data_IF_488693601047
#
_entry.id   IF_488693601047
#
_cell.length_a   1.000
_cell.length_b   1.000
_cell.length_c   1.000
_cell.angle_alpha   90.00
_cell.angle_beta   90.00
_cell.angle_gamma   90.00
#
_symmetry.space_group_name_H-M   'P 1'
#
loop_
_entity.id
_entity.type
_entity.pdbx_description
1 polymer ?
#
# COMPACT_ATOMS: atom_id res chain seq x y z
N UNK A 1 21.22 15.57 3.76
CA UNK A 1 19.84 15.21 4.32
C UNK A 1 20.10 14.34 5.65
N UNK A 2 18.94 15.00 6.55
CA UNK A 2 18.91 14.03 7.93
C UNK A 2 17.78 12.89 7.81
N UNK A 3 17.57 11.62 7.25
CA UNK A 3 16.68 10.95 7.13
C UNK A 3 16.31 9.74 8.03
N UNK A 4 14.90 9.97 8.89
CA UNK A 4 14.66 9.14 9.76
C UNK A 4 13.88 7.40 8.97
N UNK A 5 14.49 6.49 8.89
CA UNK A 5 13.51 5.37 8.28
C UNK A 5 12.66 4.43 9.93
N UNK A 6 11.42 4.45 9.25
CA UNK A 6 10.48 3.53 10.40
C UNK A 6 10.64 2.35 9.38
N UNK A 7 11.22 1.11 9.98
CA UNK A 7 11.61 0.33 9.46
C UNK A 7 12.64 -1.24 10.11
N UNK A 8 12.82 -2.48 9.55
CA UNK A 8 13.31 -3.67 10.42
C UNK A 8 14.85 -3.45 9.79
N UNK A 9 15.74 -3.44 10.44
CA UNK A 9 17.24 -3.43 10.08
C UNK A 9 17.50 -4.67 9.00
N UNK A 10 17.01 -5.22 8.95
CA UNK A 10 17.24 -6.88 7.86
C UNK A 10 15.96 -6.86 7.00
N UNK A 11 15.43 -5.69 7.22
CA UNK A 11 14.95 -4.86 5.93
C UNK A 11 15.46 -5.08 4.20
N UNK A 12 15.30 -5.67 3.10
CA UNK A 12 16.39 -5.23 2.10
C UNK A 12 15.95 -3.92 1.71
N UNK A 13 14.90 -3.27 1.63
CA UNK A 13 14.22 -1.86 1.45
C UNK A 13 14.99 -0.85 1.88
N UNK A 14 15.04 -1.37 3.45
CA UNK A 14 15.58 -0.55 4.42
C UNK A 14 16.91 -0.48 4.26
N UNK A 15 17.99 -1.59 3.87
CA UNK A 15 19.11 -1.69 3.54
C UNK A 15 19.87 -1.06 2.23
N UNK A 16 18.69 -0.97 1.05
CA UNK A 16 19.19 -0.46 0.16
C UNK A 16 19.05 1.26 0.14
N UNK A 17 18.03 1.58 1.16
CA UNK A 17 17.91 3.18 1.08
C UNK A 17 19.14 3.55 1.69
N UNK A 18 19.34 2.88 2.88
CA UNK A 18 20.55 3.75 3.69
C UNK A 18 21.94 2.90 2.90
N UNK A 19 21.91 2.60 2.09
CA UNK A 19 23.15 2.45 1.12
C UNK A 19 23.18 3.60 0.23
N UNK A 20 22.06 3.68 -0.29
CA UNK A 20 21.71 4.99 -1.41
C UNK A 20 22.21 6.12 -0.79
N UNK A 21 22.09 6.23 0.39
CA UNK A 21 21.97 7.45 1.55
C UNK A 21 23.14 8.04 1.79
N UNK A 22 24.02 6.99 2.21
CA UNK A 22 25.32 6.91 2.71
C UNK A 22 26.02 7.12 1.15
N UNK A 23 26.06 6.63 0.24
CA UNK A 23 26.79 7.21 -1.11
C UNK A 23 26.80 8.73 -1.60
N UNK A 24 25.40 9.26 -0.78
CA UNK A 24 25.03 10.52 -1.13
C UNK A 24 25.78 11.58 0.32
N UNK A 25 26.35 10.97 1.05
CA UNK A 25 26.35 12.08 1.96
C UNK A 25 25.49 12.00 2.85
N UNK A 26 24.25 11.60 3.16
CA UNK A 26 23.22 11.82 3.95
C UNK A 26 23.25 11.16 4.95
N UNK A 27 22.90 11.88 6.42
CA UNK A 27 22.72 10.59 7.51
C UNK A 27 21.02 10.01 7.67
N UNK A 28 21.26 8.94 8.04
CA UNK A 28 20.04 7.75 8.40
C UNK A 28 19.91 7.58 9.75
N UNK A 29 18.88 7.45 10.18
CA UNK A 29 18.62 6.99 11.61
C UNK A 29 17.44 6.23 11.32
N UNK A 30 17.63 4.46 12.17
CA UNK A 30 16.73 3.59 11.89
C UNK A 30 16.06 3.97 13.30
N UNK A 31 14.50 4.73 13.20
CA UNK A 31 13.56 4.63 13.87
C UNK A 31 12.55 3.34 13.85
N UNK A 32 12.01 2.92 15.37
CA UNK A 32 11.06 2.35 15.57
C UNK A 32 10.02 2.50 16.03
N UNK A 33 8.37 2.03 16.10
CA UNK A 33 7.65 2.39 16.20
C UNK A 33 7.21 1.69 18.06
N UNK A 34 8.30 0.79 18.37
CA UNK A 34 8.05 0.26 19.39
C UNK A 34 8.71 1.85 20.36
N UNK A 35 9.34 2.21 20.36
CA UNK A 35 10.56 3.00 20.69
C UNK A 35 10.17 4.70 20.50
N UNK A 36 9.26 4.80 19.91
CA UNK A 36 8.38 5.99 19.18
C UNK A 36 7.41 6.65 19.74
N UNK A 37 7.52 7.71 20.75
CA UNK A 37 7.07 8.61 21.78
C UNK A 37 6.59 9.78 21.71
N UNK A 38 6.10 10.58 21.84
CA UNK A 38 5.70 11.84 22.13
C UNK A 38 5.22 12.84 23.51
N UNK A 39 6.18 13.85 24.08
CA UNK A 39 5.64 14.16 25.63
C UNK A 39 5.22 15.90 24.63
N UNK A 40 3.93 16.13 26.13
CA UNK A 40 3.75 17.17 25.79
C UNK A 40 3.94 17.82 27.40
N UNK A 41 4.37 18.69 27.37
CA UNK A 41 5.37 19.24 28.82
C UNK A 41 5.19 21.15 28.53
N UNK A 42 4.28 21.62 29.02
CA UNK A 42 4.70 23.19 29.69
C UNK A 42 3.77 23.62 28.09
N UNK A 43 3.32 22.99 27.64
CA UNK A 43 2.34 23.23 26.25
C UNK A 43 3.46 22.88 24.92
N UNK A 44 4.29 22.25 24.70
CA UNK A 44 5.24 22.04 23.82
C UNK A 44 5.25 20.28 23.56
N UNK A 45 5.39 20.34 22.59
CA UNK A 45 5.26 18.90 21.72
C UNK A 45 6.85 18.26 21.17
N UNK A 46 6.96 17.53 21.62
CA UNK A 46 8.78 16.87 21.48
C UNK A 46 8.06 15.59 21.18
N UNK A 47 9.01 14.86 19.86
CA UNK A 47 9.02 13.54 19.16
C UNK A 47 10.15 13.20 20.19
N UNK A 48 10.29 11.65 20.46
CA UNK A 48 11.24 10.81 20.23
C UNK A 48 11.22 9.31 19.65
N UNK A 49 12.65 8.69 19.59
CA UNK A 49 12.87 7.74 19.22
C UNK A 49 13.58 7.05 20.18
N UNK A 50 13.33 5.89 21.29
CA UNK A 50 14.32 5.72 22.55
C UNK A 50 14.37 6.65 23.38
N UNK A 51 15.50 7.35 23.45
CA UNK A 51 16.51 8.33 24.05
C UNK A 51 16.41 9.62 23.39
N UNK A 52 16.67 9.43 21.57
CA UNK A 52 16.84 10.24 20.58
C UNK A 52 15.38 11.37 20.31
N UNK A 53 15.73 12.50 20.98
CA UNK A 53 14.73 13.82 20.25
C UNK A 53 14.82 13.38 18.26
N UNK A 54 13.60 13.48 18.33
CA UNK A 54 13.50 13.47 16.91
C UNK A 54 13.74 15.16 16.56
N UNK A 55 14.35 15.49 16.42
CA UNK A 55 14.56 17.07 16.09
C UNK A 55 15.12 17.71 14.78
N UNK A 56 15.10 18.18 13.51
CA UNK A 56 15.60 18.42 12.47
C UNK A 56 16.25 17.30 11.83
N UNK A 57 15.18 16.52 11.97
CA UNK A 57 14.62 15.79 10.68
C UNK A 57 14.50 16.34 9.53
N UNK A 58 14.53 15.84 8.09
CA UNK A 58 14.43 16.77 7.01
C UNK A 58 12.83 15.73 6.57
N UNK A 59 13.28 14.43 6.70
CA UNK A 59 12.07 13.95 6.09
C UNK A 59 12.20 12.54 7.17
N UNK A 60 10.97 12.01 6.95
CA UNK A 60 10.61 10.44 7.26
C UNK A 60 10.14 9.61 6.58
N UNK A 61 10.67 8.46 6.21
CA UNK A 61 10.48 7.25 5.38
C UNK A 61 9.28 6.45 6.16
N UNK A 62 8.29 6.17 6.16
CA UNK A 62 7.67 4.85 6.47
C UNK A 62 7.71 3.65 5.60
N UNK A 63 8.46 2.54 6.04
CA UNK A 63 8.39 1.34 4.94
C UNK A 63 7.73 0.15 6.28
N UNK A 64 7.67 -0.01 7.12
CA UNK A 64 6.48 -0.69 8.01
C UNK A 64 6.35 -0.38 9.02
N UNK A 65 4.93 -0.58 9.05
CA UNK A 65 3.66 -0.67 10.54
C UNK A 65 4.18 -2.26 10.79
N UNK A 66 4.56 -2.38 12.23
CA UNK A 66 4.14 -3.60 12.81
C UNK A 66 2.60 -4.13 13.14
N UNK A 67 2.34 -5.14 13.23
CA UNK A 67 0.90 -5.11 13.54
C UNK A 67 1.01 -5.07 15.10
N UNK A 68 -0.30 -4.81 15.24
CA UNK A 68 -0.64 -4.01 16.84
C UNK A 68 -2.18 -4.38 17.32
N UNK A 69 -2.38 -3.67 18.26
CA UNK A 69 -3.96 -3.41 18.56
C UNK A 69 -4.56 -2.28 18.05
N UNK A 70 -5.97 -2.05 17.95
CA UNK A 70 -6.38 -0.77 17.30
C UNK A 70 -5.62 0.66 18.14
N UNK A 71 -5.72 0.50 19.40
CA UNK A 71 -5.31 1.60 19.93
C UNK A 71 -3.82 1.71 20.17
N UNK A 72 -2.80 1.04 19.58
CA UNK A 72 -1.62 0.92 18.81
C UNK A 72 -1.63 1.53 17.89
N UNK A 73 -2.26 1.11 16.57
CA UNK A 73 -2.22 1.63 15.59
C UNK A 73 -2.91 3.25 15.58
N UNK A 74 -3.64 3.64 16.20
CA UNK A 74 -4.25 4.59 16.40
C UNK A 74 -3.27 5.63 16.83
N UNK A 75 -2.30 5.37 17.92
CA UNK A 75 -1.63 6.68 18.64
C UNK A 75 -0.49 6.45 17.72
N UNK A 76 0.30 5.04 16.88
CA UNK A 76 0.95 5.47 15.76
C UNK A 76 0.63 6.60 14.88
N UNK A 77 -0.14 6.43 14.29
CA UNK A 77 -0.68 7.35 13.39
C UNK A 77 -1.20 8.93 13.88
N UNK A 78 -1.44 9.01 15.29
CA UNK A 78 -1.21 10.21 15.59
C UNK A 78 -0.58 10.92 15.63
N UNK A 79 1.18 10.11 16.48
CA UNK A 79 2.47 10.32 16.70
C UNK A 79 2.76 10.66 15.40
N UNK A 80 2.67 9.94 14.13
CA UNK A 80 3.15 10.13 13.04
C UNK A 80 2.48 11.45 12.02
N UNK A 81 1.42 12.12 12.82
CA UNK A 81 0.52 13.42 11.99
C UNK A 81 0.76 14.04 12.67
N UNK A 82 1.32 14.48 13.94
CA UNK A 82 2.03 15.59 15.03
C UNK A 82 3.20 15.51 14.44
N UNK A 83 3.69 15.02 14.43
CA UNK A 83 5.39 15.09 13.85
C UNK A 83 5.14 15.51 12.06
N UNK A 84 4.32 15.39 11.96
CA UNK A 84 4.08 16.14 10.36
C UNK A 84 4.19 17.23 10.67
N UNK A 85 2.85 17.09 11.40
CA UNK A 85 2.64 19.05 12.23
C UNK A 85 3.53 19.90 12.51
N UNK A 86 4.64 19.15 13.61
CA UNK A 86 5.88 19.37 13.64
C UNK A 86 6.68 20.15 12.81
N UNK A 87 6.45 19.73 11.22
CA UNK A 87 7.22 20.33 10.26
C UNK A 87 8.30 19.31 9.34
N UNK A 88 8.23 17.94 9.96
CA UNK A 88 8.89 16.94 9.44
C UNK A 88 8.19 16.09 8.68
N UNK A 89 8.67 16.11 7.12
CA UNK A 89 8.30 15.42 6.52
C UNK A 89 8.06 14.31 6.11
N UNK A 90 6.43 13.43 5.93
CA UNK A 90 6.55 12.22 6.63
C UNK A 90 6.00 11.36 4.89
N UNK A 91 6.45 10.35 4.69
CA UNK A 91 6.59 10.05 3.32
C UNK A 91 6.39 8.34 3.34
N UNK A 92 4.82 8.07 3.24
CA UNK A 92 3.93 8.91 2.68
C UNK A 92 2.92 9.35 3.72
N UNK A 93 2.48 10.44 3.51
CA UNK A 93 1.68 11.29 4.90
C UNK A 93 1.11 10.61 5.72
N UNK A 94 0.42 10.66 6.67
CA UNK A 94 -0.01 9.61 7.76
C UNK A 94 -1.40 9.47 6.98
N UNK A 95 -2.12 10.48 6.42
CA UNK A 95 -3.67 10.09 5.68
C UNK A 95 -3.75 9.18 4.24
N UNK A 96 -2.19 9.31 4.00
CA UNK A 96 -2.24 8.65 2.89
C UNK A 96 -2.08 6.78 3.04
N UNK A 97 -1.19 6.55 4.21
CA UNK A 97 -0.98 5.69 4.81
C UNK A 97 -2.23 5.29 5.22
N UNK A 98 -2.97 5.25 6.05
CA UNK A 98 -4.09 5.18 6.39
C UNK A 98 -5.38 4.94 5.35
N UNK A 99 -5.06 5.67 4.02
CA UNK A 99 -6.11 5.22 3.44
C UNK A 99 -6.11 3.70 2.48
N UNK A 100 -4.54 3.64 2.34
CA UNK A 100 -4.00 2.81 1.13
C UNK A 100 -4.51 1.06 2.42
N UNK A 101 -4.14 1.61 3.45
CA UNK A 101 -3.91 -0.15 4.33
C UNK A 101 -5.25 -0.65 4.27
N UNK A 102 -6.39 0.25 3.99
CA UNK A 102 -7.76 -0.30 4.26
C UNK A 102 -8.23 -0.28 3.12
N UNK A 103 -8.51 -1.58 2.08
CA UNK A 103 -9.13 -1.86 0.95
C UNK A 103 -10.47 -1.18 0.63
N UNK A 104 -11.15 -1.53 1.84
CA UNK A 104 -12.48 -0.24 1.35
C UNK A 104 -12.19 1.06 1.30
N UNK A 105 -11.69 1.61 2.43
CA UNK A 105 -11.83 3.37 2.37
C UNK A 105 -10.76 3.49 0.62
N UNK A 106 -9.85 2.79 0.25
CA UNK A 106 -9.25 3.38 -1.02
C UNK A 106 -10.45 2.87 -2.39
N UNK A 107 -11.17 1.87 -2.05
CA UNK A 107 -12.08 1.53 -3.47
C UNK A 107 -13.14 2.16 -3.37
N UNK A 108 -13.81 2.87 -1.98
CA UNK A 108 -14.80 3.70 -1.65
C UNK A 108 -13.66 5.27 -2.42
N UNK A 109 -13.30 5.81 -1.81
CA UNK A 109 -12.35 6.65 -2.52
C UNK A 109 -11.79 6.97 -3.81
N UNK A 110 -11.95 5.75 -4.33
CA UNK A 110 -11.86 5.74 -6.06
C UNK A 110 -12.64 5.73 -6.85
N UNK A 111 -13.91 4.82 -6.16
CA UNK A 111 -15.70 5.29 -6.80
C UNK A 111 -15.97 6.08 -6.82
N UNK A 112 -15.80 7.63 -5.61
CA UNK A 112 -16.15 8.67 -5.55
C UNK A 112 -15.67 9.49 -6.47
N UNK A 113 -14.44 8.89 -7.15
CA UNK A 113 -13.96 10.20 -8.16
C UNK A 113 -13.93 9.80 -9.13
N UNK A 114 -14.76 8.40 -9.43
CA UNK A 114 -15.30 7.90 -10.92
C UNK A 114 -14.00 7.14 -11.20
N UNK A 115 -13.64 6.67 -10.59
CA UNK A 115 -12.15 5.84 -11.01
C UNK A 115 -13.11 4.22 -11.15
N UNK A 116 -12.30 4.01 -12.30
CA UNK A 116 -12.91 2.26 -12.42
C UNK A 116 -12.41 1.05 -11.70
N UNK A 117 -13.01 0.68 -10.90
CA UNK A 117 -12.78 -0.39 -9.74
C UNK A 117 -13.58 -1.46 -9.57
N UNK A 118 -13.46 -2.51 -9.28
CA UNK A 118 -14.73 -3.75 -9.68
C UNK A 118 -15.65 -3.80 -8.57
N UNK A 119 -16.78 -4.41 -8.73
CA UNK A 119 -17.99 -3.90 -8.03
C UNK A 119 -17.25 -5.07 -6.14
N UNK A 120 -17.88 -4.13 -5.00
CA UNK A 120 -17.68 -4.51 -4.13
C UNK A 120 -18.47 -4.06 -2.82
N UNK A 121 -18.34 -5.32 -2.37
CA UNK A 121 -19.50 -5.28 -1.16
C UNK A 121 -18.46 -5.12 0.25
N UNK A 122 -18.99 -4.41 1.49
CA UNK A 122 -18.23 -4.57 2.99
C UNK A 122 -19.73 -4.93 3.67
N UNK A 123 -19.41 -5.73 4.47
CA UNK A 123 -20.23 -5.88 5.73
C UNK A 123 -19.69 -6.77 6.76
N UNK A 124 -20.36 -7.21 8.11
CA UNK A 124 -19.92 -7.51 9.07
C UNK A 124 -20.67 -8.89 9.12
N UNK A 125 -21.51 -9.04 8.73
CA UNK A 125 -22.30 -10.29 8.84
C UNK A 125 -22.66 -11.76 7.74
N UNK A 126 -22.37 -12.44 8.07
CA UNK A 126 -22.04 -13.62 6.94
C UNK A 126 -23.32 -13.62 6.05
N UNK A 127 -24.99 -13.14 6.54
CA UNK A 127 -26.02 -13.26 5.82
C UNK A 127 -25.74 -12.30 4.37
N UNK A 128 -25.44 -11.24 5.19
CA UNK A 128 -25.18 -9.97 4.22
C UNK A 128 -23.91 -10.57 2.91
N UNK A 129 -22.90 -11.27 3.08
CA UNK A 129 -21.89 -11.32 2.45
C UNK A 129 -22.37 -12.40 1.31
N UNK A 130 -23.32 -13.10 1.80
CA UNK A 130 -23.76 -14.35 1.27
C UNK A 130 -24.79 -13.59 0.01
N UNK A 131 -25.95 -12.70 0.00
CA UNK A 131 -26.23 -11.83 -0.70
C UNK A 131 -25.52 -11.38 -1.36
N UNK A 132 -24.24 -10.39 -1.02
CA UNK A 132 -23.14 -9.68 -2.25
C UNK A 132 -22.53 -11.18 -2.96
N UNK A 133 -22.62 -12.26 -2.59
CA UNK A 133 -22.07 -13.30 -3.38
C UNK A 133 -23.06 -13.50 -4.63
N UNK A 134 -23.93 -13.92 -3.83
CA UNK A 134 -25.04 -13.84 -5.19
C UNK A 134 -25.63 -12.49 -6.09
N UNK A 135 -24.88 -11.74 -5.65
CA UNK A 135 -25.90 -9.94 -6.68
C UNK A 135 -24.92 -9.82 -7.32
N UNK A 136 -23.38 -10.21 -7.00
CA UNK A 136 -21.74 -10.07 -7.50
C UNK A 136 -21.93 -11.42 -8.53
N UNK A 137 -22.73 -12.40 -8.75
CA UNK A 137 -22.95 -13.23 -10.05
C UNK A 137 -21.62 -14.14 -9.53
N UNK A 138 -22.12 -15.10 -8.21
CA UNK A 138 -21.11 -16.06 -8.01
C UNK A 138 -19.35 -16.29 -7.99
N UNK A 139 -18.64 -15.47 -8.53
CA UNK A 139 -17.19 -15.51 -8.68
C UNK A 139 -17.00 -14.44 -7.83
N UNK A 140 -16.33 -14.32 -7.09
CA UNK A 140 -15.87 -13.57 -5.91
C UNK A 140 -14.74 -13.74 -5.24
N UNK A 141 -13.59 -12.86 -4.74
CA UNK A 141 -12.66 -12.60 -4.11
C UNK A 141 -13.27 -12.14 -2.89
N UNK A 142 -13.03 -13.05 -1.83
CA UNK A 142 -13.31 -12.33 -0.10
C UNK A 142 -11.48 -12.47 -0.03
N UNK A 143 -11.72 -10.86 0.65
CA UNK A 143 -10.43 -10.51 1.53
C UNK A 143 -10.17 -10.10 2.15
N UNK A 144 -9.02 -10.18 3.29
CA UNK A 144 -9.63 -9.45 4.41
C UNK A 144 -9.08 -7.79 4.31
N UNK A 145 -9.62 -7.12 5.44
CA UNK A 145 -10.06 -5.60 5.00
C UNK A 145 -8.04 -5.15 4.96
N UNK A 146 -7.50 -5.72 6.18
CA UNK A 146 -6.40 -5.22 6.68
C UNK A 146 -5.12 -6.45 6.20
N UNK A 147 -3.67 -6.24 5.31
CA UNK A 147 -3.42 -7.55 4.80
C UNK A 147 -2.75 -6.85 3.54
N UNK A 148 -1.38 -7.48 3.32
CA UNK A 148 -0.66 -7.00 2.21
C UNK A 148 -0.39 -8.55 1.13
N UNK A 149 0.23 -8.50 -0.16
CA UNK A 149 0.95 -9.67 -0.43
C UNK A 149 -0.37 -10.53 -0.94
N UNK A 150 -1.21 -9.86 -0.91
CA UNK A 150 -2.14 -11.59 -1.32
C UNK A 150 -2.61 -12.50 -0.39
N UNK A 151 -2.08 -12.76 0.90
CA UNK A 151 -2.61 -13.63 1.97
C UNK A 151 -4.01 -13.28 2.60
N UNK A 152 -4.74 -14.31 2.89
CA UNK A 152 -5.96 -14.64 3.14
C UNK A 152 -6.79 -14.36 2.15
N UNK A 153 -6.43 -14.10 0.45
CA UNK A 153 -7.20 -14.10 -0.49
C UNK A 153 -7.98 -15.27 -0.81
N UNK A 154 -9.60 -15.15 -0.90
CA UNK A 154 -10.04 -16.72 -1.12
C UNK A 154 -10.63 -16.26 -2.45
N UNK A 155 -10.67 -16.81 -3.79
CA UNK A 155 -11.69 -16.48 -4.71
C UNK A 155 -12.47 -18.04 -4.37
N UNK A 156 -13.94 -17.58 -4.30
CA UNK A 156 -14.89 -18.87 -4.21
C UNK A 156 -15.98 -18.02 -5.77
N UNK A 157 -16.60 -19.45 -5.60
CA UNK A 157 -17.69 -20.02 -7.15
C UNK A 157 -18.87 -20.41 -6.25
N UNK A 158 -17.96 -21.26 -5.27
CA UNK A 158 -19.45 -22.69 -5.02
C UNK A 158 -20.23 -21.86 -3.84
N UNK A 159 -21.61 -22.11 -3.65
CA UNK A 159 -22.08 -21.12 -2.74
C UNK A 159 -21.66 -21.94 -1.07
N UNK A 160 -21.44 -23.20 -1.33
CA UNK A 160 -21.33 -23.92 0.33
C UNK A 160 -20.20 -23.78 0.42
N UNK A 161 -18.99 -23.18 0.23
CA UNK A 161 -17.47 -22.52 0.55
C UNK A 161 -18.24 -21.61 0.77
N UNK A 162 -18.61 -20.31 -0.11
CA UNK A 162 -18.72 -19.34 0.12
C UNK A 162 -19.41 -19.07 1.41
N UNK A 163 -20.83 -19.58 1.66
CA UNK A 163 -21.17 -20.12 3.35
C UNK A 163 -20.26 -20.05 4.10
N UNK A 164 -19.48 -21.06 4.31
CA UNK A 164 -18.38 -21.92 5.32
C UNK A 164 -17.18 -20.82 5.36
N UNK A 165 -16.78 -20.25 4.34
CA UNK A 165 -16.07 -19.28 4.60
C UNK A 165 -16.21 -17.83 5.03
N UNK A 166 -17.76 -17.20 5.24
CA UNK A 166 -18.18 -16.39 5.11
C UNK A 166 -18.55 -16.19 6.89
N UNK A 167 -19.30 -17.75 7.23
CA UNK A 167 -19.48 -17.85 8.64
C UNK A 167 -17.94 -17.96 9.45
N UNK A 168 -17.43 -18.36 8.95
CA UNK A 168 -16.00 -18.90 9.70
C UNK A 168 -15.22 -17.13 10.02
N UNK A 169 -15.31 -16.40 9.31
CA UNK A 169 -15.04 -14.92 9.03
C UNK A 169 -15.63 -14.13 10.18
N UNK A 170 -17.19 -14.37 9.88
CA UNK A 170 -17.95 -13.57 11.18
C UNK A 170 -17.84 -14.12 12.26
N UNK A 171 -17.63 -15.16 12.46
CA UNK A 171 -17.46 -15.83 13.71
C UNK A 171 -15.67 -15.46 14.33
N UNK A 172 -15.12 -14.67 14.16
CA UNK A 172 -13.94 -14.58 14.15
C UNK A 172 -13.89 -12.68 14.34
N UNK A 173 -14.81 -12.36 14.56
CA UNK A 173 -15.21 -10.90 14.53
C UNK A 173 -14.73 -9.66 13.20
N UNK A 174 -14.03 -11.11 12.00
CA UNK A 174 -13.49 -10.16 10.78
C UNK A 174 -14.64 -9.35 10.09
N UNK A 175 -14.17 -8.51 9.12
CA UNK A 175 -15.07 -7.42 8.09
C UNK A 175 -14.87 -8.47 7.36
N UNK A 176 -15.76 -8.83 6.31
CA UNK A 176 -15.99 -9.39 5.27
C UNK A 176 -16.15 -8.54 3.94
N UNK A 177 -15.22 -8.01 3.01
CA UNK A 177 -14.71 -7.52 1.95
C UNK A 177 -15.29 -8.54 0.77
N UNK A 178 -16.38 -8.28 0.25
CA UNK A 178 -16.70 -9.38 -1.09
C UNK A 178 -16.67 -8.60 -1.88
N UNK A 179 -15.43 -8.79 -3.08
CA UNK A 179 -15.44 -7.87 -4.23
C UNK A 179 -15.44 -9.28 -5.64
N UNK A 180 -16.23 -8.51 -6.80
CA UNK A 180 -16.37 -9.40 -7.53
C UNK A 180 -14.91 -9.80 -8.42
N UNK A 181 -14.63 -11.10 -8.87
CA UNK A 181 -13.44 -11.27 -9.81
C UNK A 181 -13.49 -10.35 -10.78
N UNK A 182 -12.56 -9.99 -10.77
CA UNK A 182 -11.91 -9.85 -12.46
C UNK A 182 -11.42 -10.92 -13.23
N UNK A 183 -12.83 -10.96 -14.24
CA UNK A 183 -12.34 -12.10 -15.49
C UNK A 183 -11.79 -11.32 -16.79
N UNK A 184 -10.56 -11.15 -17.09
CA UNK A 184 -9.65 -10.72 -17.91
C UNK A 184 -8.57 -11.59 -18.26
N UNK A 185 -7.48 -11.23 -18.76
CA UNK A 185 -6.15 -11.62 -19.11
C UNK A 185 -5.55 -11.89 -17.62
N UNK A 186 -5.19 -12.95 -17.58
CA UNK A 186 -4.79 -13.54 -16.37
C UNK A 186 -2.92 -13.06 -16.14
N UNK A 187 -3.23 -11.76 -15.92
CA UNK A 187 -1.95 -10.49 -15.21
C UNK A 187 -2.60 -9.76 -14.53
N UNK A 188 -1.85 -9.32 -13.91
CA UNK A 188 -2.15 -7.59 -13.24
C UNK A 188 -0.82 -6.67 -13.74
N UNK A 189 -1.07 -5.16 -13.87
CA UNK A 189 0.24 -4.86 -14.18
C UNK A 189 0.67 -3.53 -12.49
N UNK A 190 1.65 -3.56 -12.28
CA UNK A 190 2.38 -2.83 -11.14
C UNK A 190 2.81 -1.37 -11.84
N UNK A 191 2.52 -0.62 -11.62
CA UNK A 191 3.12 0.68 -11.94
C UNK A 191 3.62 1.27 -10.35
N UNK A 192 4.90 2.16 -10.31
CA UNK A 192 5.81 2.81 -9.41
C UNK A 192 5.47 4.04 -9.66
N UNK A 193 5.14 4.45 -8.61
CA UNK A 193 4.94 5.97 -9.39
C UNK A 193 5.83 6.82 -8.02
N UNK A 194 6.27 7.87 -8.04
CA UNK A 194 6.48 9.01 -6.99
C UNK A 194 6.36 10.42 -7.58
N UNK A 195 5.57 10.72 -7.34
CA UNK A 195 5.19 12.35 -7.31
C UNK A 195 4.53 12.43 -8.54
N UNK A 196 3.61 11.90 -8.50
CA UNK A 196 2.75 11.52 -10.38
C UNK A 196 3.62 10.90 -11.50
N UNK A 197 4.67 10.81 -11.42
CA UNK A 197 5.57 10.12 -12.73
C UNK A 197 5.94 9.04 -12.13
N UNK A 198 5.47 7.94 -13.26
CA UNK A 198 5.66 6.24 -12.92
C UNK A 198 7.33 6.44 -13.16
N UNK A 199 7.97 5.89 -12.31
CA UNK A 199 9.13 5.40 -12.20
C UNK A 199 9.31 4.27 -13.04
N UNK A 200 8.32 3.01 -13.01
CA UNK A 200 8.59 1.74 -13.81
C UNK A 200 7.40 1.11 -14.19
N UNK A 201 6.76 0.35 -14.71
CA UNK A 201 5.68 -0.61 -14.68
C UNK A 201 6.41 -1.87 -14.79
N UNK A 202 5.32 -2.48 -14.29
CA UNK A 202 6.00 -4.38 -15.07
C UNK A 202 4.26 -5.26 -14.85
N UNK A 203 4.11 -6.09 -16.18
CA UNK A 203 3.40 -7.04 -15.97
C UNK A 203 3.54 -8.16 -14.78
N UNK A 204 2.61 -8.95 -14.24
CA UNK A 204 3.24 -9.78 -13.11
C UNK A 204 2.02 -10.44 -13.80
N UNK A 205 2.98 -12.01 -13.99
CA UNK A 205 1.47 -12.89 -14.25
C UNK A 205 1.79 -14.23 -13.57
N UNK A 206 0.45 -14.68 -12.97
CA UNK A 206 0.55 -15.39 -11.87
C UNK A 206 1.47 -17.07 -12.44
N UNK A 207 1.32 -18.00 -11.52
CA UNK A 207 1.96 -19.08 -11.88
C UNK A 207 0.35 -20.21 -12.48
N UNK A 208 0.98 -21.20 -12.86
CA UNK A 208 0.21 -21.71 -13.15
C UNK A 208 -0.98 -22.28 -11.90
N UNK A 209 -2.34 -22.23 -12.19
CA UNK A 209 -3.39 -22.85 -11.26
C UNK A 209 -3.34 -22.33 -10.19
N UNK A 210 -2.72 -20.80 -10.38
CA UNK A 210 -3.14 -19.72 -9.46
C UNK A 210 -3.62 -18.12 -9.83
N UNK A 211 -4.33 -17.74 -9.15
CA UNK A 211 -4.96 -16.20 -10.03
C UNK A 211 -4.39 -15.06 -9.32
N UNK A 212 -3.55 -15.06 -8.73
CA UNK A 212 -2.69 -13.96 -7.69
C UNK A 212 -1.48 -14.13 -8.46
N UNK A 213 -1.25 -12.58 -8.95
CA UNK A 213 -0.23 -12.60 -9.79
C UNK A 213 0.94 -11.62 -8.50
N UNK A 214 0.87 -11.60 -7.49
CA UNK A 214 2.07 -10.80 -6.73
C UNK A 214 3.07 -11.73 -7.08
N UNK A 215 4.22 -11.22 -6.65
CA UNK A 215 5.53 -11.46 -7.08
C UNK A 215 5.94 -12.69 -5.10
N UNK A 216 5.61 -12.23 -4.88
CA UNK A 216 5.42 -12.83 -3.13
C UNK A 216 4.68 -14.37 -3.27
N UNK A 217 3.98 -14.55 -4.11
CA UNK A 217 3.41 -15.66 -4.71
C UNK A 217 3.62 -16.13 -5.61
N UNK A 218 5.08 -16.21 -6.10
CA UNK A 218 5.87 -16.57 -6.86
C UNK A 218 5.71 -16.35 -8.29
N UNK A 219 4.81 -15.45 -8.56
CA UNK A 219 4.21 -14.67 -9.86
C UNK A 219 5.50 -14.08 -10.54
N UNK A 220 5.67 -14.24 -11.73
CA UNK A 220 6.92 -13.96 -12.76
C UNK A 220 6.54 -12.24 -12.96
N UNK A 221 7.65 -11.59 -13.10
CA UNK A 221 7.45 -9.87 -13.59
C UNK A 221 8.30 -9.49 -14.68
N UNK A 222 7.38 -8.77 -15.85
CA UNK A 222 8.28 -8.82 -16.95
C UNK A 222 7.87 -7.45 -17.41
N UNK A 223 9.09 -6.80 -17.75
CA UNK A 223 9.18 -4.95 -17.95
C UNK A 223 7.67 -4.87 -18.60
N UNK A 224 7.09 -3.86 -18.69
CA UNK A 224 6.07 -3.15 -19.16
C UNK A 224 6.07 -1.72 -19.42
N UNK A 225 5.74 -1.19 -20.84
CA UNK A 225 5.90 -0.12 -20.93
C UNK A 225 3.98 0.43 -20.72
N UNK A 226 3.73 0.90 -19.99
CA UNK A 226 2.48 1.75 -19.88
C UNK A 226 1.77 2.19 -20.88
N UNK A 227 0.29 1.71 -21.10
CA UNK A 227 0.08 2.98 -22.66
C UNK A 227 -0.78 4.46 -21.47
N UNK A 228 -1.00 5.14 -22.24
CA UNK A 228 -0.69 6.91 -21.69
C UNK A 228 -2.13 6.60 -20.61
N UNK A 229 -3.31 5.67 -20.96
CA UNK A 229 -4.55 5.38 -20.19
C UNK A 229 -4.34 4.68 -18.75
N UNK A 230 -2.92 3.38 -18.70
CA UNK A 230 -3.05 3.16 -17.74
C UNK A 230 -1.87 4.26 -16.85
N UNK A 231 -1.39 4.71 -17.66
CA UNK A 231 -0.35 6.19 -16.61
C UNK A 231 -1.61 7.01 -15.94
N UNK A 232 -2.59 7.15 -16.88
CA UNK A 232 -3.54 8.14 -16.27
C UNK A 232 -4.12 7.70 -15.11
N UNK A 233 -4.61 6.76 -15.25
CA UNK A 233 -5.53 6.16 -14.08
C UNK A 233 -4.91 5.64 -12.70
N UNK A 234 -3.44 5.16 -12.79
CA UNK A 234 -2.39 4.97 -11.66
C UNK A 234 -2.13 6.20 -11.27
N UNK A 235 -1.89 7.28 -11.93
CA UNK A 235 -2.11 8.23 -11.68
C UNK A 235 -2.88 9.44 -10.55
N UNK A 236 -3.97 9.30 -11.52
CA UNK A 236 -5.47 9.22 -10.52
C UNK A 236 -5.58 8.89 -9.25
N UNK A 237 -5.51 7.71 -9.41
CA UNK A 237 -5.81 6.62 -8.31
C UNK A 237 -4.89 6.84 -7.10
N UNK A 238 -3.08 7.30 -7.08
CA UNK A 238 -2.59 7.70 -6.41
C UNK A 238 -2.93 9.18 -6.05
N UNK A 239 -3.39 9.82 -7.06
CA UNK A 239 -3.51 11.20 -5.97
C UNK A 239 -5.05 11.27 -5.26
N UNK A 240 -5.86 10.11 -5.53
CA UNK A 240 -7.03 10.17 -4.83
C UNK A 240 -6.65 9.64 -3.02
N UNK A 241 -5.98 8.69 -3.35
CA UNK A 241 -5.12 8.32 -2.16
C UNK A 241 -4.56 9.26 -1.13
N UNK A 242 -4.16 10.00 -1.96
CA UNK A 242 -2.71 11.23 -1.43
C UNK A 242 -1.26 10.86 -1.39
N UNK A 243 -0.90 9.32 -1.93
CA UNK A 243 0.27 8.62 -2.12
C UNK A 243 1.27 9.04 -3.12
N UNK A 244 2.33 10.02 -2.29
CA UNK A 244 3.45 10.62 -2.97
C UNK A 244 4.17 9.23 -3.58
N UNK A 245 4.38 8.15 -2.90
CA UNK A 245 5.37 7.14 -3.58
C UNK A 245 4.21 5.94 -3.22
N UNK A 246 3.85 5.26 -4.24
CA UNK A 246 3.18 4.34 -4.39
C UNK A 246 3.32 3.05 -5.87
N UNK A 247 2.51 2.08 -5.50
CA UNK A 247 2.32 1.44 -6.23
C UNK A 247 0.88 0.98 -6.18
N UNK A 248 0.60 1.16 -7.92
CA UNK A 248 -0.85 0.86 -8.33
C UNK A 248 -1.02 -0.44 -8.74
N UNK A 249 -2.17 -1.00 -8.67
CA UNK A 249 -2.02 -2.27 -9.00
C UNK A 249 -3.67 -2.12 -10.40
N UNK A 250 -3.58 -2.19 -11.54
CA UNK A 250 -4.58 -2.18 -12.34
C UNK A 250 -5.09 -3.57 -12.88
N UNK A 251 -5.60 -4.49 -13.03
CA UNK A 251 -6.33 -5.59 -14.05
C UNK A 251 -6.97 -5.06 -14.88
N UNK A 252 -7.06 -5.42 -15.71
CA UNK A 252 -8.42 -5.79 -17.22
C UNK A 252 -9.45 -6.82 -16.76
N UNK A 253 -10.56 -6.14 -17.41
CA UNK A 253 -12.02 -7.20 -17.43
C UNK A 253 -12.12 -7.99 -18.58
N UNK A 254 -12.90 -8.48 -19.03
CA UNK A 254 -13.38 -9.26 -19.83
C UNK A 254 -13.59 -8.09 -20.84
N UNK A 255 -14.01 -7.01 -20.93
CA UNK A 255 -13.96 -6.09 -22.49
C UNK A 255 -12.97 -5.24 -22.47
N UNK A 256 -11.78 -5.84 -21.70
CA UNK A 256 -10.21 -4.96 -21.86
C UNK A 256 -10.58 -3.56 -20.74
N UNK A 257 -11.34 -3.01 -20.21
CA UNK A 257 -11.47 -2.00 -19.50
C UNK A 257 -10.26 -2.10 -18.36
N UNK A 258 -9.23 -1.26 -18.26
CA UNK A 258 -8.18 -1.33 -16.98
C UNK A 258 -9.14 -0.64 -15.79
N UNK A 259 -9.25 -1.08 -14.80
CA UNK A 259 -10.00 -1.22 -13.21
C UNK A 259 -8.56 -1.36 -11.74
N UNK A 260 -8.58 -0.16 -11.27
CA UNK A 260 -7.88 -0.05 -10.15
C UNK A 260 -8.15 -1.29 -9.06
N UNK A 261 -6.97 -1.68 -8.43
CA UNK A 261 -7.33 -3.04 -7.83
C UNK A 261 -6.46 -2.70 -6.13
N UNK A 262 -5.71 -1.71 -6.31
CA UNK A 262 -5.40 -1.90 -4.88
C UNK A 262 -4.26 -0.54 -5.32
N UNK A 263 -3.87 0.55 -4.29
CA UNK A 263 -3.27 1.41 -4.51
C UNK A 263 -2.33 1.31 -3.01
N UNK A 264 -0.78 1.08 -2.93
CA UNK A 264 -0.13 0.59 -1.69
C UNK A 264 1.10 1.80 -1.71
N UNK A 265 0.40 2.40 -0.60
CA UNK A 265 1.37 3.70 -0.55
C UNK A 265 3.13 3.18 0.81
N UNK A 266 3.22 2.08 0.78
CA UNK A 266 4.30 0.80 1.08
C UNK A 266 5.00 0.52 0.12
N UNK A 267 5.26 0.61 -0.94
CA UNK A 267 5.45 -0.12 -1.98
C UNK A 267 6.75 -0.93 -1.85
N UNK A 268 6.80 -2.13 -2.32
CA UNK A 268 8.17 -2.85 -2.22
C UNK A 268 8.00 -2.89 -4.08
N UNK A 269 9.23 -2.33 -3.66
CA UNK A 269 9.92 -2.33 -5.27
C UNK A 269 11.27 -3.24 -6.26
N UNK A 270 11.52 -4.17 -5.02
CA UNK A 270 12.60 -5.54 -6.11
C UNK A 270 12.11 -5.73 -7.01
N UNK A 271 10.90 -6.56 -7.38
CA UNK A 271 10.47 -7.71 -8.40
C UNK A 271 10.67 -6.01 -9.92
N UNK A 272 9.99 -4.96 -9.28
CA UNK A 272 10.30 -3.75 -10.42
C UNK A 272 11.51 -3.14 -10.76
N UNK A 273 12.51 -3.42 -9.82
CA UNK A 273 13.64 -3.07 -9.69
C UNK A 273 14.66 -3.74 -10.85
N UNK A 274 14.63 -5.21 -10.47
CA UNK A 274 14.94 -6.17 -11.14
C UNK A 274 14.51 -6.42 -12.77
N UNK A 275 13.43 -6.19 -13.17
CA UNK A 275 12.68 -6.05 -14.39
C UNK A 275 13.26 -5.02 -15.15
N UNK A 276 12.98 -3.76 -14.50
CA UNK A 276 13.13 -2.49 -15.01
C UNK A 276 14.37 -2.00 -15.33
N UNK A 277 15.30 -2.39 -14.24
CA UNK A 277 17.01 -1.73 -14.11
C UNK A 277 16.88 -0.32 -13.27
N UNK A 278 15.76 0.20 -12.51
CA UNK A 278 15.55 1.61 -12.51
C UNK A 278 16.04 1.57 -10.57
N UNK A 279 16.93 2.65 -10.50
CA UNK A 279 17.60 2.65 -8.94
C UNK A 279 16.51 3.69 -8.15
N UNK A 280 15.45 2.83 -7.86
CA UNK A 280 14.42 3.71 -7.17
C UNK A 280 14.75 4.25 -5.75
N UNK A 281 15.65 3.29 -4.92
CA UNK A 281 16.16 4.22 -4.00
C UNK A 281 16.67 5.75 -4.17
N UNK A 282 17.97 5.78 -5.49
CA UNK A 282 18.20 6.75 -5.69
C UNK A 282 17.20 8.03 -5.98
N UNK A 283 16.21 7.51 -6.56
CA UNK A 283 15.11 8.82 -7.34
C UNK A 283 14.07 9.08 -6.31
N UNK A 284 14.11 8.69 -4.88
CA UNK A 284 13.32 8.55 -4.02
C UNK A 284 13.91 9.76 -3.29
N UNK A 285 15.77 9.65 -3.03
CA UNK A 285 16.34 10.46 -1.88
C UNK A 285 16.76 11.94 -2.77
N UNK A 286 16.89 11.47 -4.02
CA UNK A 286 17.00 12.67 -5.17
C UNK A 286 15.17 13.56 -5.10
N UNK A 287 14.30 12.83 -5.20
CA UNK A 287 13.46 13.98 -5.26
C UNK A 287 12.87 14.33 -3.64
N UNK A 288 13.37 13.84 -2.41
CA UNK A 288 13.27 14.16 -1.03
C UNK A 288 14.29 15.02 -1.05
N UNK A 289 15.52 15.68 -1.73
CA UNK A 289 16.29 16.41 -1.50
C UNK A 289 16.33 17.99 -1.96
N UNK A 290 15.27 17.78 -3.81
CA UNK A 290 14.60 18.77 -4.17
C UNK A 290 13.45 19.12 -3.99
N UNK A 291 12.83 18.34 -3.07
CA UNK A 291 11.28 19.06 -2.58
C UNK A 291 11.28 19.86 -1.04
N UNK A 292 12.60 19.44 -0.57
CA UNK A 292 13.30 19.67 0.81
C UNK A 292 13.61 21.34 1.03
N UNK A 293 14.01 21.63 -0.34
CA UNK A 293 14.71 23.29 -0.08
C UNK A 293 13.40 24.72 -0.40
N UNK A 294 11.92 24.08 -0.34
CA UNK A 294 11.28 25.10 -0.23
C UNK A 294 10.75 25.45 0.61
#
# INVERSE_FOLDING_TARGET
MRLGIFGQSDSLYVRLLQQAAVQRGDMVTLLSFQQFSAQVRAGRLRFFCGADELTGLDAVLVRTMPPGSLEQVVARMDLLSGLEAAGTRIVNAPRALECAVDKYLTTQRLAEQGLPVPDTVICEGAEAALQAFEELGRDVVIKPLFGAEGRGIVRVTDPEIAMRVCRTLERISAVLYVQKFVAGPAFDLRLLLLDGRVLGAMRRTPRPGEFRANISQQGTGTPWNPAPHEVQLATAAANVVGAVFSGVDLMYDAAGQPLVIEVNAVPGWRGLQQACGVDVPGLLLDWLQQTGKS
#
